data_IF_468547960160
#
_entry.id   IF_468547960160
#
_cell.length_a   1.000
_cell.length_b   1.000
_cell.length_c   1.000
_cell.angle_alpha   90.00
_cell.angle_beta   90.00
_cell.angle_gamma   90.00
#
_symmetry.space_group_name_H-M   'P 1'
#
loop_
_entity.id
_entity.type
_entity.pdbx_description
1 polymer ?
#
# COMPACT_ATOMS: atom_id res chain seq x y z
N UNK A 1 -14.58 8.04 -8.13
CA UNK A 1 -14.91 7.28 -7.34
C UNK A 1 -13.39 6.11 -7.49
N UNK A 2 -12.14 6.68 -7.83
CA UNK A 2 -11.23 5.78 -8.09
C UNK A 2 -9.99 6.28 -7.28
N UNK A 3 -10.07 5.81 -6.03
CA UNK A 3 -8.51 5.75 -5.69
C UNK A 3 -7.89 4.68 -5.29
N UNK A 4 -7.17 4.68 -5.99
CA UNK A 4 -6.01 3.37 -6.20
C UNK A 4 -4.77 3.47 -4.52
N UNK A 5 -4.30 2.34 -4.53
CA UNK A 5 -3.77 2.05 -3.46
C UNK A 5 -3.87 2.56 -2.08
N UNK A 6 -4.57 3.53 -1.94
CA UNK A 6 -4.79 4.02 -0.91
C UNK A 6 -6.03 3.10 0.10
N UNK A 7 -7.17 3.38 -1.11
CA UNK A 7 -8.49 2.66 -0.72
C UNK A 7 -8.36 1.36 -1.07
N UNK A 8 -7.53 0.88 -1.97
CA UNK A 8 -7.44 -0.74 -2.00
C UNK A 8 -6.64 -1.35 -0.58
N UNK A 9 -5.89 -0.91 -0.30
CA UNK A 9 -5.07 -1.83 1.54
C UNK A 9 -6.47 -1.65 1.97
N UNK A 10 -6.93 -0.57 2.52
CA UNK A 10 -8.43 -0.27 3.32
C UNK A 10 -9.22 -1.47 2.96
N UNK A 11 -9.79 -1.46 1.63
CA UNK A 11 -11.05 -2.13 1.34
C UNK A 11 -10.20 -3.83 1.65
N UNK A 12 -9.50 -3.83 1.27
CA UNK A 12 -8.46 -5.73 1.34
C UNK A 12 -8.64 -5.56 2.97
N UNK A 13 -7.86 -4.81 4.04
CA UNK A 13 -7.38 -4.92 5.58
C UNK A 13 -9.20 -4.65 5.97
N UNK A 14 -10.12 -4.42 5.33
CA UNK A 14 -11.51 -4.22 5.97
C UNK A 14 -12.11 -5.80 5.81
N UNK A 15 -11.93 -6.56 4.25
CA UNK A 15 -12.30 -7.69 4.05
C UNK A 15 -11.86 -9.13 5.05
N UNK A 16 -10.40 -8.69 5.38
CA UNK A 16 -9.65 -9.65 5.81
C UNK A 16 -10.81 -9.56 7.37
N UNK A 17 -10.46 -8.01 8.28
CA UNK A 17 -11.39 -8.08 9.41
C UNK A 17 -12.70 -8.53 9.33
N UNK A 18 -13.69 -8.31 8.59
CA UNK A 18 -15.00 -8.80 8.12
C UNK A 18 -15.18 -10.68 8.62
N UNK A 19 -13.74 -10.89 7.92
CA UNK A 19 -13.57 -12.30 7.61
C UNK A 19 -13.40 -12.73 8.79
N UNK A 20 -12.37 -11.90 10.09
CA UNK A 20 -12.18 -12.51 11.29
C UNK A 20 -13.62 -12.43 12.38
N UNK A 21 -14.38 -11.70 11.82
CA UNK A 21 -15.78 -11.40 12.55
C UNK A 21 -15.79 -11.06 13.90
N UNK A 22 -14.42 -10.04 14.08
CA UNK A 22 -14.12 -8.83 14.73
C UNK A 22 -14.62 -7.64 14.97
N UNK A 23 -14.12 -6.98 16.51
CA UNK A 23 -14.78 -5.29 16.01
C UNK A 23 -13.55 -5.01 15.80
N UNK A 24 -13.29 -4.03 15.18
CA UNK A 24 -12.20 -2.78 14.91
C UNK A 24 -12.38 -1.87 16.18
N UNK A 25 -11.48 -2.28 16.75
CA UNK A 25 -11.10 -1.02 17.75
C UNK A 25 -10.33 0.11 17.55
N UNK A 26 -9.62 -0.46 16.87
CA UNK A 26 -8.60 1.12 15.92
C UNK A 26 -8.58 0.68 14.53
N UNK A 27 -8.54 2.40 14.09
CA UNK A 27 -8.03 2.13 12.72
C UNK A 27 -7.25 3.38 12.27
N UNK A 28 -5.89 2.77 11.45
CA UNK A 28 -4.52 4.30 12.00
C UNK A 28 -4.58 4.27 10.09
N UNK A 29 -5.27 5.43 9.54
CA UNK A 29 -4.45 5.68 8.28
C UNK A 29 -3.14 6.62 8.34
N UNK A 30 -2.02 5.60 8.25
CA UNK A 30 -0.83 6.63 8.00
C UNK A 30 0.04 6.75 5.92
N UNK A 31 -1.22 7.03 5.84
CA UNK A 31 -0.86 7.15 3.80
C UNK A 31 -0.63 8.60 4.10
N UNK A 32 -0.89 9.24 5.04
CA UNK A 32 -0.55 11.14 4.79
C UNK A 32 0.65 11.68 5.71
N UNK A 33 0.32 10.51 7.15
CA UNK A 33 1.03 11.39 8.08
C UNK A 33 1.54 9.75 9.06
N UNK A 34 2.61 9.96 10.23
CA UNK A 34 2.82 8.88 10.87
C UNK A 34 1.82 9.51 12.15
N UNK A 35 1.47 8.52 12.99
CA UNK A 35 0.55 8.69 14.00
C UNK A 35 1.21 9.96 15.12
N UNK A 36 0.42 10.81 15.51
CA UNK A 36 1.18 11.86 16.41
C UNK A 36 1.74 11.42 17.52
N UNK A 37 1.85 10.41 17.87
CA UNK A 37 2.13 9.53 19.08
C UNK A 37 3.07 8.26 19.11
N UNK A 38 3.75 7.66 19.67
CA UNK A 38 3.93 6.22 19.32
C UNK A 38 2.56 5.36 19.69
N UNK A 39 2.14 4.26 19.24
CA UNK A 39 1.26 3.90 19.53
C UNK A 39 1.75 2.25 19.79
N UNK A 40 1.84 1.91 21.13
CA UNK A 40 1.72 0.80 21.87
C UNK A 40 0.48 -0.68 21.85
N UNK A 41 0.69 -1.77 20.89
CA UNK A 41 0.07 -2.63 20.86
C UNK A 41 -0.09 -3.51 21.80
N UNK A 42 -1.20 -4.37 22.29
CA UNK A 42 -0.93 -5.51 23.24
C UNK A 42 -0.86 -6.45 22.43
N UNK A 43 -0.50 -7.79 23.28
CA UNK A 43 -0.58 -8.79 23.09
C UNK A 43 -2.04 -9.56 22.60
N UNK A 44 -3.05 -9.35 23.23
CA UNK A 44 -4.51 -9.77 22.77
C UNK A 44 -5.21 -8.61 21.76
N UNK A 45 -4.33 -7.84 21.23
CA UNK A 45 -4.91 -6.98 20.44
C UNK A 45 -4.06 -7.57 18.69
N UNK A 46 -5.24 -8.50 17.65
CA UNK A 46 -4.69 -8.71 16.39
C UNK A 46 -4.65 -7.79 15.38
N UNK A 47 -3.27 -6.92 15.13
CA UNK A 47 -3.25 -6.11 14.22
C UNK A 47 -2.98 -7.07 12.91
N UNK A 48 -4.32 -5.80 12.12
CA UNK A 48 -4.11 -5.91 10.35
C UNK A 48 -3.07 -4.69 9.74
N UNK A 49 -1.38 -5.07 9.20
CA UNK A 49 -1.08 -3.98 8.56
C UNK A 49 -0.94 -4.40 6.89
N UNK A 50 -1.18 -3.61 6.54
CA UNK A 50 -1.52 -3.30 4.51
C UNK A 50 -0.68 -2.12 4.17
N UNK A 51 0.40 -2.49 3.41
CA UNK A 51 1.20 -1.20 2.62
C UNK A 51 0.90 -1.59 1.49
N UNK A 52 1.58 -0.60 0.63
CA UNK A 52 1.69 -0.54 -0.95
C UNK A 52 3.15 -1.33 -1.51
N UNK A 53 3.18 -2.09 -2.62
CA UNK A 53 4.35 -2.16 -3.35
C UNK A 53 4.69 -1.42 -4.52
N UNK A 54 6.20 -0.90 -4.27
CA UNK A 54 6.53 -0.20 -5.27
C UNK A 54 8.27 -0.58 -5.69
N UNK A 55 8.18 -1.22 -6.91
CA UNK A 55 9.01 -1.52 -7.60
C UNK A 55 9.84 -2.93 -6.41
N UNK A 56 8.69 -3.68 -5.67
CA UNK A 56 9.07 -4.62 -5.46
C UNK A 56 9.44 -4.92 -4.01
N UNK A 57 9.31 -3.67 -3.65
CA UNK A 57 9.28 -3.58 -2.04
C UNK A 57 8.55 -2.18 -1.50
N UNK A 58 8.15 -2.84 0.20
CA UNK A 58 7.29 -1.80 0.46
C UNK A 58 7.36 -0.15 0.29
N UNK A 59 6.65 0.60 -0.14
CA UNK A 59 6.68 2.24 0.38
C UNK A 59 7.86 2.73 1.04
N UNK A 60 8.95 3.20 0.66
CA UNK A 60 9.63 3.91 1.81
C UNK A 60 8.91 4.80 2.42
N UNK A 61 7.60 5.95 2.78
CA UNK A 61 7.36 6.72 3.31
C UNK A 61 6.06 5.78 4.41
N UNK A 62 6.03 4.53 4.12
CA UNK A 62 5.43 3.55 4.61
C UNK A 62 5.82 2.91 5.70
N UNK A 63 7.20 2.72 5.24
CA UNK A 63 8.04 2.01 6.44
C UNK A 63 8.49 3.01 7.21
N UNK A 64 9.01 4.07 7.01
CA UNK A 64 9.35 5.28 7.33
C UNK A 64 8.10 5.59 8.76
N UNK A 65 6.78 5.28 8.36
CA UNK A 65 5.74 5.59 9.33
C UNK A 65 5.73 4.82 10.33
N UNK A 66 5.64 3.20 10.28
CA UNK A 66 5.44 2.51 10.66
C UNK A 66 6.27 2.25 11.99
N UNK A 67 7.55 3.02 11.98
CA UNK A 67 8.21 3.42 13.39
C UNK A 67 7.82 3.73 14.12
N UNK A 68 6.35 4.45 14.01
CA UNK A 68 5.83 4.73 15.12
C UNK A 68 4.70 3.67 16.10
N UNK A 69 4.75 2.32 15.52
CA UNK A 69 4.22 1.35 16.08
C UNK A 69 5.06 0.28 16.82
N UNK A 70 4.84 0.11 18.08
CA UNK A 70 5.43 -0.69 19.26
C UNK A 70 4.42 -2.24 19.44
N UNK A 71 4.96 -3.25 19.83
CA UNK A 71 4.50 -4.18 20.05
C UNK A 71 5.03 -4.56 21.33
N UNK A 72 4.17 -5.46 22.09
CA UNK A 72 4.45 -6.76 22.89
C UNK A 72 3.99 -7.98 22.68
N UNK A 73 4.70 -8.63 21.40
CA UNK A 73 4.26 -9.94 21.53
C UNK A 73 2.93 -10.13 21.16
N UNK A 74 2.23 -8.56 20.40
CA UNK A 74 0.56 -8.67 19.64
C UNK A 74 1.02 -9.22 18.17
N UNK A 75 -0.13 -10.15 17.76
CA UNK A 75 0.25 -11.12 16.74
C UNK A 75 -0.51 -9.91 15.61
N UNK A 76 0.30 -10.19 14.48
CA UNK A 76 0.21 -9.12 13.14
C UNK A 76 -0.36 -10.23 12.09
N UNK A 77 -0.82 -9.47 11.22
CA UNK A 77 -1.25 -10.08 9.71
C UNK A 77 -0.31 -8.84 8.52
N UNK A 78 0.73 -8.82 8.55
CA UNK A 78 1.26 -8.57 7.31
C UNK A 78 0.38 -8.40 6.08
N UNK A 79 0.31 -7.40 5.30
CA UNK A 79 -0.60 -7.29 3.83
C UNK A 79 0.31 -6.66 2.86
N UNK A 80 0.33 -7.25 1.55
CA UNK A 80 0.84 -5.89 0.72
C UNK A 80 -0.40 -6.17 -0.52
N UNK A 81 -0.74 -4.90 -0.95
CA UNK A 81 -1.69 -4.62 -2.34
C UNK A 81 -0.70 -3.93 -3.63
N UNK A 82 -0.59 -4.87 -4.40
CA UNK A 82 0.52 -4.46 -5.65
C UNK A 82 -0.33 -4.97 -6.82
N UNK A 83 0.38 -3.61 -7.56
CA UNK A 83 -0.36 -3.73 -9.14
C UNK A 83 -0.06 -4.85 -10.08
N UNK A 84 -0.16 -6.31 -10.03
CA UNK A 84 -0.46 -7.24 -10.68
C UNK A 84 0.30 -7.50 -11.36
N UNK A 85 1.74 -7.29 -10.82
CA UNK A 85 3.41 -7.33 -11.72
C UNK A 85 4.10 -8.71 -10.81
N UNK A 86 4.52 -7.87 -9.87
CA UNK A 86 4.88 -9.14 -8.53
C UNK A 86 5.33 -7.88 -7.41
N UNK A 87 5.54 -8.30 -6.28
CA UNK A 87 5.28 -8.09 -4.96
C UNK A 87 6.97 -8.44 -4.41
N UNK A 88 7.49 -9.08 -5.40
CA UNK A 88 8.92 -9.42 -4.54
C UNK A 88 9.52 -9.64 -3.59
N UNK A 89 9.88 -8.62 -2.96
CA UNK A 89 10.83 -9.00 -1.61
C UNK A 89 9.56 -8.05 -0.21
N UNK A 90 8.84 -7.61 -0.73
CA UNK A 90 7.70 -6.25 0.45
C UNK A 90 7.30 -7.60 1.19
N UNK A 91 6.59 -8.47 0.97
CA UNK A 91 5.96 -9.17 2.07
C UNK A 91 7.09 -9.23 3.12
N UNK A 92 7.98 -10.15 2.78
CA UNK A 92 9.13 -10.21 3.85
C UNK A 92 9.59 -9.51 4.55
N UNK A 93 9.72 -7.90 3.85
CA UNK A 93 10.07 -6.98 4.40
C UNK A 93 9.10 -6.21 5.32
N UNK A 94 7.93 -5.90 4.61
CA UNK A 94 7.10 -5.80 5.73
C UNK A 94 6.94 -6.87 7.46
N UNK A 95 6.88 -7.77 7.27
CA UNK A 95 6.88 -8.73 8.23
C UNK A 95 7.94 -8.95 8.93
N UNK A 96 9.30 -8.52 8.51
CA UNK A 96 10.69 -8.73 8.93
C UNK A 96 10.57 -7.31 10.18
N UNK A 97 10.27 -6.19 9.32
CA UNK A 97 9.92 -4.58 10.14
C UNK A 97 9.00 -4.88 11.12
N UNK A 98 7.71 -5.33 11.41
CA UNK A 98 6.92 -5.83 12.34
C UNK A 98 7.61 -6.85 13.40
N UNK A 99 8.57 -7.80 12.57
CA UNK A 99 9.23 -8.29 13.78
C UNK A 99 9.95 -8.05 14.69
N UNK A 100 10.57 -6.63 14.14
CA UNK A 100 11.72 -5.40 14.50
C UNK A 100 11.03 -4.79 15.74
N UNK A 101 9.97 -4.86 15.40
CA UNK A 101 8.85 -3.86 16.19
C UNK A 101 8.24 -4.79 17.29
N UNK A 102 8.13 -5.50 17.63
CA UNK A 102 7.75 -6.48 18.49
C UNK A 102 6.74 -7.42 18.62
N UNK A 103 6.02 -7.37 17.37
CA UNK A 103 5.26 -8.51 16.90
C UNK A 103 4.91 -9.66 16.61
N UNK A 104 4.10 -10.59 16.49
CA UNK A 104 4.77 -11.71 16.16
C UNK A 104 3.54 -12.05 14.91
N UNK A 105 4.00 -12.28 13.76
CA UNK A 105 3.37 -12.18 12.34
C UNK A 105 2.80 -14.09 12.19
N UNK A 106 1.50 -14.14 12.33
CA UNK A 106 0.05 -15.32 12.56
C UNK A 106 0.07 -15.64 11.47
N UNK A 107 0.03 -14.54 10.28
CA UNK A 107 -0.40 -15.08 8.68
C UNK A 107 0.01 -14.11 8.13
N UNK A 108 0.32 -13.95 6.51
CA UNK A 108 0.94 -13.03 5.51
C UNK A 108 0.24 -13.10 4.36
N UNK A 109 -0.27 -12.12 3.64
CA UNK A 109 -0.80 -12.23 2.30
C UNK A 109 -0.46 -10.57 1.49
N UNK A 110 -0.87 -11.24 0.32
CA UNK A 110 -0.63 -10.29 -0.86
C UNK A 110 -1.32 -10.33 -1.93
N UNK A 111 -2.49 -9.05 -1.84
CA UNK A 111 -3.65 -8.83 -2.68
C UNK A 111 -2.89 -8.47 -4.04
N UNK A 112 -3.85 -8.05 -4.93
CA UNK A 112 -3.78 -7.67 -6.39
C UNK A 112 -4.62 -6.40 -6.12
N UNK A 113 -4.29 -5.05 -6.77
CA UNK A 113 -5.07 -3.91 -6.71
C UNK A 113 -4.95 -3.43 -8.10
N UNK A 114 -5.93 -2.14 -8.84
CA UNK A 114 -5.49 -1.57 -9.69
C UNK A 114 -3.61 -0.85 -9.82
N UNK A 115 -2.97 -1.25 -10.97
CA UNK A 115 -2.32 -0.52 -11.26
C UNK A 115 -1.92 1.05 -11.20
N UNK A 116 -0.69 1.80 -10.33
CA UNK A 116 -1.00 3.19 -10.21
C UNK A 116 -0.74 3.85 -12.08
N UNK A 117 -0.39 2.88 -12.91
CA UNK A 117 0.22 3.21 -14.16
C UNK A 117 -1.42 2.80 -15.02
N UNK A 118 -2.42 2.22 -14.54
CA UNK A 118 -3.33 1.38 -15.36
C UNK A 118 -4.09 2.90 -15.89
N UNK A 119 -4.59 2.75 -16.95
CA UNK A 119 -5.34 3.64 -17.84
C UNK A 119 -6.72 2.89 -18.48
N UNK A 120 -7.94 3.49 -19.55
CA UNK A 120 -8.44 2.90 -20.53
C UNK A 120 -7.92 2.41 -21.24
N UNK A 121 -6.32 3.39 -22.01
CA UNK A 121 -6.02 2.51 -23.37
C UNK A 121 -5.07 1.41 -22.92
N UNK A 122 -4.40 1.26 -21.54
CA UNK A 122 -3.47 0.51 -21.40
C UNK A 122 -4.09 -0.07 -19.64
N UNK A 123 -5.11 -1.12 -19.92
CA UNK A 123 -5.57 -1.70 -18.11
C UNK A 123 -4.32 -2.39 -17.85
N UNK A 124 -3.90 -2.61 -16.79
CA UNK A 124 -3.57 -3.50 -15.78
C UNK A 124 -3.87 -3.47 -14.26
N UNK A 125 -4.60 -4.73 -14.02
CA UNK A 125 -5.73 -5.13 -12.97
C UNK A 125 -6.65 -4.09 -12.91
N UNK A 126 -6.87 -3.22 -14.05
CA UNK A 126 -8.14 -2.46 -13.91
C UNK A 126 -9.57 -2.89 -13.23
N UNK A 127 -9.97 -1.96 -11.96
CA UNK A 127 -10.94 -2.39 -11.46
C UNK A 127 -10.59 -3.07 -10.20
N UNK A 128 -9.33 -3.51 -10.26
CA UNK A 128 -9.53 -4.55 -9.26
C UNK A 128 -9.17 -3.78 -7.51
N UNK A 129 -8.97 -3.66 -6.64
CA UNK A 129 -9.86 -5.44 -5.90
C UNK A 129 -11.27 -5.38 -6.33
N UNK A 130 -11.79 -6.85 -6.74
CA UNK A 130 -13.06 -6.91 -7.41
C UNK A 130 -13.66 -7.33 -5.89
N UNK A 131 -15.17 -7.99 -6.58
CA UNK A 131 -15.73 -8.56 -5.76
C UNK A 131 -14.84 -10.16 -5.37
N UNK A 132 -14.11 -10.74 -6.08
CA UNK A 132 -13.57 -11.79 -6.07
C UNK A 132 -12.67 -11.80 -4.90
N UNK A 133 -11.81 -10.65 -4.98
CA UNK A 133 -10.67 -10.42 -4.16
C UNK A 133 -11.36 -10.13 -2.89
N UNK A 134 -12.70 -9.46 -2.75
CA UNK A 134 -13.00 -9.03 -1.49
C UNK A 134 -13.22 -10.48 -0.80
N UNK A 135 -14.14 -11.28 -1.36
CA UNK A 135 -14.44 -13.08 -0.95
C UNK A 135 -13.07 -13.53 -0.76
N UNK A 136 -11.91 -13.57 -1.65
CA UNK A 136 -10.70 -14.10 -1.23
C UNK A 136 -10.33 -13.46 -0.01
N UNK A 137 -10.10 -12.21 0.47
CA UNK A 137 -9.58 -11.56 1.86
C UNK A 137 -10.49 -12.02 2.61
N UNK A 138 -11.76 -12.06 2.68
CA UNK A 138 -12.38 -12.61 3.86
C UNK A 138 -12.32 -13.74 3.85
N UNK A 139 -12.39 -14.99 3.04
CA UNK A 139 -12.20 -15.98 2.87
C UNK A 139 -10.57 -16.40 4.26
N UNK A 140 -9.68 -15.68 3.82
CA UNK A 140 -8.36 -15.45 4.49
C UNK A 140 -8.34 -14.88 5.91
N UNK A 141 -9.14 -14.04 5.98
CA UNK A 141 -9.27 -13.36 7.56
C UNK A 141 -9.84 -15.06 8.24
N UNK A 142 -11.30 -15.37 7.55
CA UNK A 142 -11.78 -16.71 8.39
C UNK A 142 -10.69 -17.40 8.04
N UNK A 143 -9.60 -18.17 7.86
CA UNK A 143 -8.29 -18.72 7.89
C UNK A 143 -7.82 -18.44 9.09
N UNK A 144 -7.65 -17.15 9.12
CA UNK A 144 -6.40 -16.62 10.39
C UNK A 144 -7.55 -16.89 11.86
N UNK A 145 -8.82 -16.35 12.12
CA UNK A 145 -9.55 -16.62 12.94
C UNK A 145 -9.44 -18.31 13.36
N UNK A 146 -9.63 -19.27 12.03
CA UNK A 146 -9.59 -20.96 12.49
C UNK A 146 -8.27 -21.32 12.93
N UNK A 147 -7.33 -21.08 12.46
CA UNK A 147 -5.66 -21.11 13.13
C UNK A 147 -5.56 -20.37 14.31
N UNK A 148 -6.17 -19.23 15.14
CA UNK A 148 -6.09 -18.58 16.03
C UNK A 148 -6.48 -19.10 17.38
N UNK A 149 -8.04 -19.64 16.42
CA UNK A 149 -8.68 -20.43 17.97
C UNK A 149 -8.07 -22.25 18.32
N UNK A 150 -7.06 -22.56 17.41
CA UNK A 150 -6.69 -23.69 17.64
C UNK A 150 -4.95 -23.65 18.16
N UNK A 151 -4.93 -22.48 19.05
CA UNK A 151 -3.34 -22.04 19.01
C UNK A 151 -3.71 -21.24 20.72
N UNK A 152 -3.22 -22.57 21.83
CA UNK A 152 -3.44 -21.92 22.99
C UNK A 152 -1.91 -20.72 23.63
N UNK A 153 -0.65 -20.66 22.40
CA UNK A 153 -0.29 -19.55 22.74
C UNK A 153 0.84 -19.36 21.52
N UNK A 154 0.81 -17.93 21.10
CA UNK A 154 1.75 -17.40 19.57
C UNK A 154 2.89 -18.12 20.18
N UNK A 155 3.69 -18.30 20.98
CA UNK A 155 5.03 -19.35 20.71
C UNK A 155 5.21 -20.57 19.90
N UNK A 156 3.86 -20.78 20.03
CA UNK A 156 3.79 -22.64 19.20
C UNK A 156 3.99 -22.26 18.04
N UNK A 157 3.36 -21.27 17.23
CA UNK A 157 3.30 -20.70 15.91
C UNK A 157 4.81 -21.03 14.97
N UNK A 158 4.59 -21.88 14.16
CA UNK A 158 6.09 -21.80 13.20
C UNK A 158 6.28 -20.19 12.59
N UNK A 159 7.25 -20.40 12.51
CA UNK A 159 7.78 -19.15 11.52
C UNK A 159 7.35 -19.03 10.25
N UNK A 160 6.40 -18.37 9.70
CA UNK A 160 6.40 -18.14 8.78
C UNK A 160 6.98 -18.21 7.50
N UNK A 161 6.95 -19.22 6.39
CA UNK A 161 7.29 -18.90 5.23
C UNK A 161 6.67 -18.43 4.41
N UNK A 162 7.56 -16.74 3.53
CA UNK A 162 6.70 -16.28 2.07
C UNK A 162 8.02 -16.19 1.82
N UNK A 163 7.55 -15.62 0.45
CA UNK A 163 7.93 -14.89 -0.95
C UNK A 163 8.73 -13.79 -0.66
N UNK A 164 10.44 -13.74 -0.81
CA UNK A 164 10.99 -12.88 -0.63
C UNK A 164 12.25 -13.14 -0.66
N UNK A 165 13.59 -11.95 -0.33
CA UNK A 165 14.93 -12.68 -0.39
C UNK A 165 15.78 -11.61 1.02
N UNK A 166 16.54 -12.39 1.16
CA UNK A 166 17.13 -11.52 2.50
C UNK A 166 19.01 -11.64 1.67
N UNK A 167 19.60 -10.60 1.70
CA UNK A 167 19.38 -9.33 1.40
C UNK A 167 17.90 -9.21 0.69
N UNK A 168 17.16 -7.75 0.96
CA UNK A 168 16.45 -7.75 -0.12
C UNK A 168 17.14 -6.63 -1.43
N UNK A 169 15.82 -6.85 -1.91
CA UNK A 169 16.24 -6.31 -3.61
C UNK A 169 16.71 -4.36 -3.21
N UNK A 170 18.02 -4.15 -3.96
CA UNK A 170 18.15 -2.64 -4.04
C UNK A 170 17.74 -2.53 -5.21
N UNK A 171 16.73 -0.88 -4.62
CA UNK A 171 15.86 -0.21 -6.02
C UNK A 171 17.28 0.42 -6.85
N UNK A 172 16.93 0.31 -8.27
CA UNK A 172 17.91 1.29 -9.09
C UNK A 172 17.87 2.36 -8.91
N UNK A 173 18.73 3.41 -9.43
CA UNK A 173 18.68 4.96 -9.30
C UNK A 173 17.10 5.25 -9.98
N UNK A 174 16.92 6.09 -9.34
CA UNK A 174 15.22 6.55 -9.94
C UNK A 174 15.46 8.38 -10.49
N UNK A 175 15.08 8.02 -11.74
CA UNK A 175 15.20 9.19 -12.31
C UNK A 175 14.16 10.58 -11.70
N UNK A 176 14.22 12.11 -10.81
CA UNK A 176 13.81 12.55 -10.46
C UNK A 176 12.40 12.82 -11.65
N UNK A 177 11.31 12.71 -11.24
CA UNK A 177 10.02 12.78 -12.40
C UNK A 177 8.43 12.94 -11.75
N UNK A 178 8.06 14.00 -11.83
CA UNK A 178 6.91 14.43 -11.28
C UNK A 178 5.18 14.37 -11.92
N UNK A 179 4.02 14.15 -11.74
CA UNK A 179 3.28 14.67 -13.16
C UNK A 179 3.04 16.17 -13.20
N UNK A 180 2.68 15.64 -14.43
CA UNK A 180 2.91 17.45 -14.76
C UNK A 180 1.38 17.79 -15.03
N UNK A 181 1.01 19.32 -15.11
CA UNK A 181 0.09 19.67 -15.32
C UNK A 181 -0.66 20.69 -16.55
N UNK A 182 -1.73 20.39 -16.99
CA UNK A 182 -2.56 21.00 -18.17
C UNK A 182 -3.03 22.32 -17.48
N UNK A 183 -2.36 23.57 -18.29
CA UNK A 183 -2.83 24.47 -17.35
C UNK A 183 -4.35 25.07 -17.80
N UNK A 184 -4.72 24.53 -19.34
CA UNK A 184 -6.20 24.80 -19.75
C UNK A 184 -7.09 24.13 -19.55
N UNK A 185 -7.01 22.69 -18.98
CA UNK A 185 -7.99 22.19 -17.71
C UNK A 185 -7.98 22.37 -16.31
N UNK A 186 -6.68 22.76 -15.60
CA UNK A 186 -6.93 23.09 -14.24
C UNK A 186 -7.62 24.22 -14.35
N UNK A 187 -8.78 23.81 -12.93
CA UNK A 187 -9.43 24.80 -12.05
C UNK A 187 -8.58 25.47 -10.97
N UNK A 188 -7.30 24.81 -10.73
CA UNK A 188 -6.82 25.07 -9.35
C UNK A 188 -7.42 24.95 -8.15
N UNK A 189 -8.18 23.62 -8.23
CA UNK A 189 -9.13 22.96 -7.30
C UNK A 189 -8.34 22.70 -5.74
N UNK A 190 -7.00 22.41 -6.39
CA UNK A 190 -6.18 22.23 -4.93
C UNK A 190 -5.64 20.77 -4.35
N UNK A 191 -7.22 19.60 -5.17
CA UNK A 191 -7.32 18.42 -4.80
C UNK A 191 -6.29 17.58 -4.83
N UNK A 192 -5.43 17.90 -6.10
CA UNK A 192 -3.94 16.87 -6.24
C UNK A 192 -3.05 17.02 -4.84
N UNK A 193 -3.24 18.37 -4.24
CA UNK A 193 -2.41 18.70 -2.89
C UNK A 193 -2.69 18.27 -1.89
N UNK A 194 -3.71 17.77 -1.48
CA UNK A 194 -4.37 17.07 -0.33
C UNK A 194 -4.71 15.68 -0.22
N UNK A 195 -4.40 15.20 -1.91
CA UNK A 195 -4.26 13.64 -2.25
C UNK A 195 -2.65 13.28 -2.25
N UNK A 196 -1.81 14.19 -2.14
CA UNK A 196 -0.50 13.92 -2.02
C UNK A 196 -0.17 13.33 -0.75
N UNK A 197 0.51 12.32 -0.65
CA UNK A 197 1.01 11.50 0.57
C UNK A 197 2.38 11.78 1.05
N UNK A 198 2.89 12.83 0.74
CA UNK A 198 4.58 13.38 0.60
C UNK A 198 4.25 15.10 0.25
N UNK A 199 3.30 15.56 0.04
CA UNK A 199 3.48 17.22 0.17
C UNK A 199 4.13 17.38 -1.32
N UNK A 200 4.06 16.78 -1.98
CA UNK A 200 5.14 16.83 -3.06
C UNK A 200 4.67 18.00 -4.41
N UNK A 201 3.43 18.77 -4.00
CA UNK A 201 2.35 19.47 -4.78
C UNK A 201 1.98 20.47 -3.99
N UNK A 202 2.26 21.95 -4.85
CA UNK A 202 2.04 23.46 -4.28
C UNK A 202 1.62 24.54 -5.52
N UNK A 203 1.00 25.16 -4.99
CA UNK A 203 0.79 26.34 -6.50
C UNK A 203 2.38 27.55 -5.88
N UNK A 204 2.76 27.53 -7.48
CA UNK A 204 3.71 28.61 -7.37
C UNK A 204 3.70 28.92 -8.39
N UNK A 205 3.94 30.48 -8.41
CA UNK A 205 3.67 31.80 -9.62
C UNK A 205 2.05 31.47 -10.07
N UNK A 206 0.98 30.96 -9.28
CA UNK A 206 -0.40 31.11 -10.09
C UNK A 206 -0.34 29.53 -10.69
N UNK A 207 0.54 28.78 -10.44
CA UNK A 207 0.25 27.81 -11.42
C UNK A 207 0.75 26.31 -10.60
N UNK A 208 0.11 24.58 -10.57
CA UNK A 208 0.10 23.88 -9.90
C UNK A 208 1.48 23.33 -10.76
N UNK A 209 2.80 23.04 -9.30
CA UNK A 209 3.82 22.98 -9.43
C UNK A 209 4.09 21.30 -8.67
N UNK A 210 5.10 20.34 -9.03
CA UNK A 210 5.18 19.02 -8.72
C UNK A 210 6.81 18.99 -8.45
N UNK A 211 6.92 18.92 -6.90
CA UNK A 211 8.65 18.55 -6.74
C UNK A 211 9.36 17.12 -7.44
N UNK A 212 9.78 17.20 -8.34
CA UNK A 212 10.70 15.46 -8.85
C UNK A 212 11.15 15.19 -7.59
N UNK A 213 11.75 16.05 -6.38
CA UNK A 213 13.15 15.21 -5.62
C UNK A 213 11.65 14.57 -4.75
N UNK A 214 10.49 14.99 -4.13
CA UNK A 214 9.46 14.84 -3.21
C UNK A 214 8.90 13.60 -3.80
N UNK A 215 8.67 13.88 -5.06
CA UNK A 215 7.25 12.93 -5.70
C UNK A 215 7.90 10.98 -5.59
N UNK A 216 7.22 10.36 -5.16
CA UNK A 216 7.16 9.18 -4.98
C UNK A 216 6.25 8.20 -6.22
N UNK A 217 5.92 9.10 -7.19
CA UNK A 217 5.42 8.61 -8.39
C UNK A 217 3.91 7.35 -8.14
N UNK A 218 3.51 7.61 -7.01
CA UNK A 218 2.28 7.20 -6.70
C UNK A 218 1.01 7.33 -7.42
N UNK A 219 1.16 8.12 -8.73
CA UNK A 219 -0.24 8.68 -9.49
C UNK A 219 -1.47 9.17 -8.54
N UNK A 220 -1.68 9.25 -7.21
CA UNK A 220 -3.08 9.70 -6.63
C UNK A 220 -3.30 11.11 -7.18
N UNK A 221 -2.51 11.94 -7.37
CA UNK A 221 -2.75 13.38 -7.88
C UNK A 221 -3.32 13.11 -9.66
N UNK A 222 -2.68 12.54 -10.15
CA UNK A 222 -3.54 11.95 -11.91
C UNK A 222 -4.67 10.87 -11.40
N UNK A 223 -4.85 9.95 -10.64
CA UNK A 223 -6.22 9.45 -11.06
C UNK A 223 -7.82 10.25 -10.22
N UNK A 224 -6.93 11.34 -9.47
CA UNK A 224 -8.37 11.98 -8.77
C UNK A 224 -8.74 13.09 -8.98
N UNK A 225 -7.59 13.70 -10.00
CA UNK A 225 -7.52 14.91 -10.79
C UNK A 225 -9.24 15.16 -11.22
N UNK A 226 -10.24 15.63 -11.13
CA UNK A 226 -11.64 15.69 -11.02
C UNK A 226 -11.84 16.27 -12.67
N UNK A 227 -10.59 16.96 -13.16
CA UNK A 227 -10.59 17.55 -15.07
C UNK A 227 -9.71 16.66 -15.57
N UNK A 228 -9.17 16.21 -14.87
CA UNK A 228 -7.88 15.17 -16.08
C UNK A 228 -6.82 16.18 -15.91
N UNK A 229 -6.45 16.90 -15.81
CA UNK A 229 -5.58 18.39 -16.02
C UNK A 229 -3.91 17.07 -15.57
N UNK A 230 -4.22 16.49 -14.87
CA UNK A 230 -2.74 15.55 -14.17
C UNK A 230 -2.23 14.46 -15.35
N UNK A 231 -1.08 14.54 -15.99
CA UNK A 231 -0.45 13.66 -16.78
C UNK A 231 0.62 13.39 -15.81
N UNK A 232 1.17 11.71 -16.05
CA UNK A 232 1.95 11.56 -15.37
C UNK A 232 3.08 11.00 -16.60
N UNK A 233 4.35 11.69 -16.83
CA UNK A 233 5.25 11.43 -17.99
C UNK A 233 5.89 9.97 -18.25
N UNK A 234 5.48 9.12 -17.35
CA UNK A 234 5.81 7.77 -16.87
C UNK A 234 4.99 6.76 -18.30
N UNK A 235 3.99 7.43 -18.29
CA UNK A 235 2.93 7.12 -19.27
C UNK A 235 3.77 6.84 -21.03
N UNK A 236 4.33 7.56 -21.30
CA UNK A 236 4.96 7.88 -22.91
C UNK A 236 5.88 6.97 -23.17
N UNK A 237 6.66 6.12 -22.25
CA UNK A 237 7.52 5.10 -22.99
C UNK A 237 7.33 3.67 -22.23
N UNK A 238 6.73 2.79 -22.98
CA UNK A 238 6.46 0.96 -22.65
C UNK A 238 7.85 0.80 -22.25
N UNK A 239 7.59 0.13 -21.17
CA UNK A 239 9.25 -0.66 -20.46
C UNK A 239 8.56 -2.00 -21.57
N UNK A 240 9.57 -1.95 -22.40
CA UNK A 240 10.47 -3.39 -22.61
C UNK A 240 9.78 -4.39 -22.38
N UNK A 241 9.82 -4.35 -20.53
CA UNK A 241 9.40 -5.76 -19.81
C UNK A 241 7.83 -6.00 -19.93
N UNK A 242 7.22 -4.56 -20.74
CA UNK A 242 5.34 -4.62 -20.72
C UNK A 242 4.91 -5.38 -21.42
N UNK A 243 5.36 -5.74 -22.39
CA UNK A 243 5.34 -6.84 -23.84
C UNK A 243 5.35 -8.13 -23.54
N UNK A 244 5.50 -8.83 -22.18
CA UNK A 244 5.69 -9.91 -21.88
C UNK A 244 4.87 -10.30 -20.86
N UNK A 245 3.43 -10.00 -20.95
CA UNK A 245 2.35 -10.54 -19.96
C UNK A 245 1.16 -10.40 -21.04
N UNK A 246 1.46 -11.22 -22.11
CA UNK A 246 0.77 -11.66 -23.09
C UNK A 246 -0.07 -13.09 -22.83
#
# INVERSE_FOLDING_TARGET
QRQMCIRDRAKTAYAIAEGLSGDVLLESDITYDAPAEELEIHDDELTIVAAPVYGGRVAETAMERLRAFHAHQAPVVPVVVYGNRDYEDALKELSDTLVDAGFVPVSAGAFVGEHSFSRKDMPIAAGRPDEADHEAAVRFGRAIKEKLEKVDELSCLKPLEMKGNFPYKVKGPSTPQAPVTDENLCTQCEYCIDVCPVSAISIVDDRMFSDPATCIKCCACVKECPEGARTCLLYTSPSPRDGLLS
#
